data_IF_840771331850
#
_entry.id   IF_840771331850
#
_cell.length_a   1.000
_cell.length_b   1.000
_cell.length_c   1.000
_cell.angle_alpha   90.00
_cell.angle_beta   90.00
_cell.angle_gamma   90.00
#
_symmetry.space_group_name_H-M   'P 1'
#
loop_
_entity.id
_entity.type
_entity.pdbx_description
1 polymer ?
#
# COMPACT_ATOMS: atom_id res chain seq x y z
N UNK A 1 -4.57 21.42 14.28
CA UNK A 1 -3.84 20.95 13.41
C UNK A 1 -3.47 19.94 12.65
N UNK A 2 -4.34 19.08 12.08
CA UNK A 2 -3.74 17.35 11.87
C UNK A 2 -2.65 17.67 11.15
N UNK A 3 -1.81 17.22 11.88
CA UNK A 3 0.01 17.27 11.19
C UNK A 3 0.13 16.04 10.15
N UNK A 4 -0.79 15.00 10.38
CA UNK A 4 -0.74 13.76 9.63
C UNK A 4 -0.83 13.79 8.46
N UNK A 5 -1.34 15.14 7.31
CA UNK A 5 -1.72 15.25 6.08
C UNK A 5 -0.56 16.25 5.65
N UNK A 6 0.55 16.43 5.40
CA UNK A 6 1.26 17.75 4.80
C UNK A 6 1.42 17.87 3.48
N UNK A 7 1.46 18.87 2.89
CA UNK A 7 2.11 19.42 1.88
C UNK A 7 3.73 19.41 1.51
N UNK A 8 4.10 19.14 0.13
CA UNK A 8 5.57 19.07 0.38
C UNK A 8 5.77 20.22 -1.43
N UNK A 9 6.48 21.10 -1.38
CA UNK A 9 6.92 22.06 -2.36
C UNK A 9 5.59 22.20 -3.00
N UNK A 10 4.17 22.65 -2.69
CA UNK A 10 3.64 23.35 -3.02
C UNK A 10 2.24 21.97 -3.04
N UNK A 11 2.33 20.81 -3.30
CA UNK A 11 1.94 19.50 -3.37
C UNK A 11 1.34 18.83 -2.47
N UNK A 12 -0.42 19.01 -2.07
CA UNK A 12 -1.19 18.39 -1.19
C UNK A 12 -1.31 16.96 -1.57
N UNK A 13 -1.42 16.39 -0.46
CA UNK A 13 -2.27 14.68 -1.02
C UNK A 13 -3.97 15.15 -1.60
N UNK A 14 -4.25 14.07 -2.09
CA UNK A 14 -5.17 14.50 -3.03
C UNK A 14 -6.09 12.79 -2.13
N UNK A 15 -7.30 13.12 -1.58
CA UNK A 15 -8.02 11.99 -1.09
C UNK A 15 -9.41 12.22 -1.41
N UNK A 16 -9.64 10.70 -2.12
CA UNK A 16 -10.80 10.56 -2.10
C UNK A 16 -12.01 10.64 -1.27
N UNK A 17 -12.49 9.84 -1.61
CA UNK A 17 -14.22 9.90 -0.57
C UNK A 17 -13.71 9.26 0.60
N UNK A 18 -14.70 9.17 1.74
CA UNK A 18 -14.58 8.74 3.11
C UNK A 18 -13.03 7.85 3.34
N UNK A 19 -11.98 8.62 3.10
CA UNK A 19 -10.49 8.10 3.57
C UNK A 19 -10.34 8.22 4.95
N UNK A 20 -10.05 6.96 5.39
CA UNK A 20 -9.41 7.24 6.90
C UNK A 20 -7.56 7.49 6.85
N UNK A 21 -6.96 8.24 7.33
CA UNK A 21 -5.95 8.87 7.74
C UNK A 21 -5.66 8.47 9.45
N UNK A 22 -5.10 7.69 10.02
CA UNK A 22 -4.82 8.12 11.88
C UNK A 22 -4.30 9.48 12.16
N UNK A 23 -4.53 9.94 12.70
CA UNK A 23 -3.72 11.22 13.59
C UNK A 23 -2.25 10.74 13.92
N UNK A 24 -2.16 9.37 14.11
CA UNK A 24 -0.63 8.67 14.41
C UNK A 24 0.31 8.66 12.96
N UNK A 25 -0.74 8.43 11.50
CA UNK A 25 0.20 8.17 10.00
C UNK A 25 0.71 9.81 10.07
N UNK A 26 1.61 9.33 8.37
CA UNK A 26 2.01 10.52 7.71
C UNK A 26 1.90 10.72 6.37
N UNK A 27 0.96 11.10 6.04
CA UNK A 27 0.99 11.57 4.28
C UNK A 27 1.35 12.80 3.81
N UNK A 28 2.43 12.44 2.80
CA UNK A 28 3.26 13.49 2.47
C UNK A 28 3.41 13.94 0.89
N UNK A 29 2.94 14.97 0.35
CA UNK A 29 3.35 15.63 -1.01
C UNK A 29 2.56 14.69 -2.23
N UNK A 30 3.08 14.29 -3.15
CA UNK A 30 2.27 14.03 -4.47
C UNK A 30 1.95 12.56 -3.94
N UNK A 31 0.04 12.66 -2.70
CA UNK A 31 -0.25 10.99 -2.81
C UNK A 31 -1.33 11.06 -3.63
N UNK A 32 -1.84 10.53 -3.91
CA UNK A 32 -3.54 10.11 -4.12
C UNK A 32 -3.75 9.22 -3.46
N UNK A 33 -5.27 8.77 -2.72
CA UNK A 33 -5.62 7.79 -1.65
C UNK A 33 -7.19 7.97 -2.48
N UNK A 34 -7.29 7.00 -3.12
CA UNK A 34 -8.49 6.64 -3.54
C UNK A 34 -9.77 6.67 -2.69
N UNK A 35 -11.19 5.97 -2.89
CA UNK A 35 -12.10 6.08 -1.85
C UNK A 35 -12.11 4.89 -0.82
N UNK A 36 -12.50 5.40 0.31
CA UNK A 36 -12.20 4.24 1.03
C UNK A 36 -11.25 3.75 1.69
N UNK A 37 -10.04 3.70 1.36
CA UNK A 37 -8.46 4.05 1.28
C UNK A 37 -8.77 4.07 3.40
N UNK A 38 -8.25 3.42 3.78
CA UNK A 38 -7.44 3.53 4.90
C UNK A 38 -5.93 3.48 5.41
N UNK A 39 -5.56 4.59 6.21
CA UNK A 39 -4.52 4.40 6.77
C UNK A 39 -4.23 4.91 8.12
N UNK A 40 -3.41 3.41 9.06
CA UNK A 40 -3.21 2.87 10.14
C UNK A 40 -2.17 3.95 10.79
N UNK A 41 -2.14 3.66 12.23
CA UNK A 41 -1.16 4.08 13.17
C UNK A 41 0.43 3.70 13.01
N UNK A 42 0.92 4.81 12.96
CA UNK A 42 2.56 5.23 12.46
C UNK A 42 3.14 4.93 10.95
N UNK A 43 1.53 4.37 10.14
CA UNK A 43 1.98 4.45 8.57
C UNK A 43 2.59 5.94 7.63
N UNK A 44 3.43 5.64 7.13
CA UNK A 44 4.36 6.91 6.25
C UNK A 44 4.06 6.88 4.94
N UNK A 45 3.46 7.57 4.28
CA UNK A 45 2.84 7.67 3.12
C UNK A 45 3.73 8.60 2.13
N UNK A 46 4.97 8.86 1.53
CA UNK A 46 6.07 9.95 1.33
C UNK A 46 6.43 10.11 -0.48
N UNK A 47 5.32 10.68 -0.40
CA UNK A 47 5.45 11.22 -2.00
C UNK A 47 5.96 12.69 -2.54
N UNK A 48 7.48 12.59 -2.08
CA UNK A 48 8.50 14.16 -1.60
C UNK A 48 9.03 14.06 -3.13
N UNK A 49 9.59 13.14 -3.82
CA UNK A 49 10.45 13.17 -5.18
C UNK A 49 9.75 12.65 -6.02
N UNK A 50 8.76 11.65 -6.48
CA UNK A 50 7.66 11.38 -7.00
C UNK A 50 6.22 10.86 -6.58
N UNK A 51 5.30 10.58 -7.36
CA UNK A 51 3.78 10.23 -7.28
C UNK A 51 4.41 8.67 -6.59
N UNK A 52 2.49 8.71 -5.34
CA UNK A 52 2.46 7.30 -4.95
C UNK A 52 0.81 7.64 -5.63
N UNK A 53 0.17 6.43 -5.73
CA UNK A 53 -1.25 6.17 -6.13
C UNK A 53 -1.80 5.20 -5.16
N UNK A 54 -2.92 4.83 -4.68
CA UNK A 54 -3.61 3.75 -3.65
C UNK A 54 -4.84 3.96 -4.00
N UNK A 55 -5.33 2.74 -4.73
CA UNK A 55 -6.64 2.58 -5.31
C UNK A 55 -7.69 2.03 -3.99
N UNK A 56 -8.80 1.93 -4.33
CA UNK A 56 -9.69 1.95 -3.70
C UNK A 56 -9.92 0.91 -2.51
N UNK A 57 -10.65 1.27 -1.57
CA UNK A 57 -10.71 0.14 -0.59
C UNK A 57 -9.67 -0.66 0.16
N UNK A 58 -8.22 -0.34 -0.40
CA UNK A 58 -7.02 -1.04 0.07
C UNK A 58 -6.69 -0.10 1.59
N UNK A 59 -5.70 -0.89 2.39
CA UNK A 59 -5.70 -0.61 3.86
C UNK A 59 -4.05 -0.68 3.87
N UNK A 60 -3.38 0.39 4.40
CA UNK A 60 -1.71 0.58 5.01
C UNK A 60 -1.68 0.00 6.17
N UNK A 61 -1.37 -0.68 6.78
CA UNK A 61 -1.38 -1.38 7.94
C UNK A 61 -0.29 -0.60 8.84
N UNK A 62 -0.31 -0.44 10.09
CA UNK A 62 0.61 -0.15 11.20
C UNK A 62 1.59 -0.07 10.68
N UNK A 63 2.52 1.22 10.73
CA UNK A 63 4.07 1.07 10.57
C UNK A 63 4.55 0.80 9.36
N UNK A 64 3.61 0.68 8.22
CA UNK A 64 4.01 0.20 6.86
C UNK A 64 4.50 1.47 5.97
N UNK A 65 5.70 1.52 5.35
CA UNK A 65 6.18 2.50 4.86
C UNK A 65 6.48 2.55 3.38
N UNK A 66 5.67 3.14 2.44
CA UNK A 66 5.23 3.53 1.44
C UNK A 66 6.42 4.81 0.74
N UNK A 67 6.82 4.50 0.12
CA UNK A 67 7.89 5.29 -0.88
C UNK A 67 8.40 5.09 -2.27
N UNK A 68 8.79 6.41 -2.79
CA UNK A 68 9.59 6.34 -4.01
C UNK A 68 11.26 6.38 -4.47
N UNK A 69 11.30 6.06 -5.90
CA UNK A 69 12.89 6.69 -6.40
C UNK A 69 12.61 7.72 -7.16
N UNK A 70 13.38 8.86 -6.96
CA UNK A 70 13.09 9.98 -7.87
C UNK A 70 13.97 10.10 -9.36
N UNK A 71 13.41 10.50 -10.36
CA UNK A 71 14.72 10.79 -11.54
C UNK A 71 15.73 11.60 -11.30
N UNK A 72 16.89 10.54 -11.48
CA UNK A 72 18.33 10.96 -11.76
C UNK A 72 19.19 9.80 -12.70
N UNK A 73 20.09 10.46 -13.02
CA UNK A 73 21.47 10.07 -14.29
C UNK A 73 21.11 8.56 -14.48
N UNK A 74 21.30 8.07 -13.34
CA UNK A 74 21.60 6.06 -12.80
C UNK A 74 19.54 5.57 -13.43
N UNK A 75 18.54 6.79 -13.06
CA UNK A 75 17.23 5.83 -13.65
C UNK A 75 16.55 7.08 -14.14
N UNK A 76 16.73 7.70 -15.47
CA UNK A 76 15.85 8.89 -15.63
C UNK A 76 14.38 9.05 -15.11
N UNK A 77 13.46 7.97 -15.60
CA UNK A 77 12.16 7.70 -15.26
C UNK A 77 11.57 7.70 -13.51
N UNK A 78 12.82 7.44 -12.92
CA UNK A 78 12.27 6.94 -11.60
C UNK A 78 11.59 5.66 -11.21
N UNK A 79 11.54 5.71 -10.04
CA UNK A 79 9.83 4.91 -9.43
C UNK A 79 9.17 5.11 -9.11
N UNK A 80 8.16 5.67 -9.39
CA UNK A 80 6.96 6.15 -8.96
C UNK A 80 5.81 4.58 -8.02
N UNK A 81 5.31 4.79 -7.38
CA UNK A 81 4.69 4.06 -6.60
C UNK A 81 3.13 3.49 -6.81
N UNK A 82 2.42 2.92 -7.28
CA UNK A 82 1.34 2.57 -7.28
C UNK A 82 0.54 1.38 -6.93
N UNK A 83 -0.45 1.51 -6.40
CA UNK A 83 -1.45 0.18 -5.74
C UNK A 83 -2.70 0.09 -6.20
N UNK A 84 -2.94 -0.99 -6.36
CA UNK A 84 -3.86 -0.79 -7.49
C UNK A 84 -5.46 -0.56 -5.98
N UNK A 85 -6.53 -1.40 -6.61
CA UNK A 85 -7.39 -1.82 -5.22
C UNK A 85 -7.63 -2.86 -4.56
N UNK A 86 -8.76 -2.84 -3.71
CA UNK A 86 -8.19 -4.14 -2.57
C UNK A 86 -7.54 -4.53 -2.30
N UNK A 87 -6.47 -3.79 -1.87
CA UNK A 87 -4.83 -4.12 -1.60
C UNK A 87 -4.75 -4.26 0.26
N UNK A 88 -4.53 -5.28 0.89
CA UNK A 88 -4.04 -4.94 1.76
C UNK A 88 -2.62 -5.06 2.11
N UNK A 89 -1.86 -4.12 2.76
CA UNK A 89 -0.62 -3.97 3.34
C UNK A 89 -0.03 -3.98 4.65
N UNK A 90 0.13 -5.05 5.03
CA UNK A 90 0.11 -5.41 6.00
C UNK A 90 1.23 -4.57 6.86
N UNK A 91 1.20 -5.03 8.10
CA UNK A 91 1.79 -4.36 9.82
C UNK A 91 3.57 -3.97 8.92
N UNK A 92 4.09 -3.20 9.24
CA UNK A 92 5.52 -2.88 9.11
C UNK A 92 5.66 -3.37 7.86
N UNK A 93 5.04 -3.58 6.71
CA UNK A 93 5.59 -3.92 5.38
C UNK A 93 6.10 -2.64 4.59
N UNK A 94 7.18 -2.88 3.83
CA UNK A 94 7.69 -1.48 3.28
C UNK A 94 7.80 -1.44 1.71
N UNK A 95 6.89 -1.03 1.17
CA UNK A 95 6.89 -0.57 -0.61
C UNK A 95 7.34 0.61 -1.03
N UNK A 96 8.49 0.24 -1.75
CA UNK A 96 8.94 1.21 -2.61
C UNK A 96 9.10 0.90 -4.13
N UNK A 97 8.87 2.11 -5.04
CA UNK A 97 8.64 1.99 -6.27
C UNK A 97 8.48 0.99 -6.95
N UNK A 98 7.65 0.48 -6.70
CA UNK A 98 6.59 -0.72 -7.47
C UNK A 98 5.51 -0.58 -7.74
N UNK A 99 4.55 -1.73 -8.67
CA UNK A 99 3.70 -1.52 -9.24
C UNK A 99 2.91 -2.81 -8.70
N UNK A 100 1.49 -2.49 -7.62
CA UNK A 100 1.03 -3.76 -7.08
C UNK A 100 -0.41 -3.49 -8.14
N UNK A 101 -0.85 -4.76 -8.81
CA UNK A 101 -2.34 -4.77 -9.53
C UNK A 101 -3.63 -4.75 -8.46
N UNK A 102 -4.06 -5.80 -8.58
CA UNK A 102 -5.73 -5.11 -7.40
C UNK A 102 -6.05 -6.91 -6.33
N UNK A 103 -6.50 -7.11 -5.55
CA UNK A 103 -6.65 -7.94 -4.65
C UNK A 103 -5.30 -8.67 -4.36
N UNK A 104 -4.54 -7.81 -3.56
CA UNK A 104 -2.81 -8.31 -3.44
C UNK A 104 -3.00 -8.42 -2.08
N UNK A 105 -2.48 -9.44 -1.10
CA UNK A 105 -2.05 -9.47 0.55
C UNK A 105 -0.75 -9.11 0.54
N UNK A 106 -0.11 -8.00 0.73
CA UNK A 106 1.11 -8.28 1.15
C UNK A 106 1.50 -8.24 2.68
N UNK A 107 1.59 -9.60 3.00
CA UNK A 107 2.25 -9.84 4.28
C UNK A 107 3.07 -9.28 5.34
N UNK A 108 2.78 -8.76 6.50
CA UNK A 108 3.41 -8.00 7.70
C UNK A 108 5.41 -8.44 7.45
N UNK A 109 5.60 -7.34 7.48
CA UNK A 109 7.16 -7.09 7.66
C UNK A 109 7.99 -7.27 6.14
N UNK A 110 6.81 -7.29 4.80
CA UNK A 110 7.34 -8.14 3.91
C UNK A 110 7.56 -6.91 3.14
N UNK A 111 8.76 -6.93 2.17
CA UNK A 111 9.63 -5.87 1.18
C UNK A 111 9.44 -5.56 0.13
N UNK A 112 8.55 -4.65 -0.55
CA UNK A 112 8.81 -5.07 -2.25
C UNK A 112 9.72 -3.52 -2.52
N UNK A 113 10.35 -4.01 -4.05
CA UNK A 113 11.47 -2.82 -3.83
C UNK A 113 11.50 -2.21 -5.57
N UNK A 114 12.51 -1.86 -5.61
CA UNK A 114 12.15 -0.50 -7.17
C UNK A 114 12.14 -1.52 -8.28
N UNK A 115 10.72 -0.93 -8.98
CA UNK A 115 10.02 -1.53 -10.10
C UNK A 115 10.05 -3.07 -10.02
N UNK A 116 9.54 -3.51 -8.88
CA UNK A 116 8.87 -4.82 -9.35
C UNK A 116 7.96 -4.63 -9.55
N UNK A 117 7.21 -5.65 -10.50
CA UNK A 117 5.58 -5.71 -10.67
C UNK A 117 5.01 -6.76 -10.02
N UNK A 118 3.44 -6.63 -9.46
CA UNK A 118 2.67 -7.37 -8.62
C UNK A 118 1.55 -7.66 -9.33
N UNK A 119 1.30 -8.47 -9.89
CA UNK A 119 -0.22 -8.87 -10.85
C UNK A 119 -1.16 -8.70 -9.87
N UNK A 120 -2.37 -9.00 -10.29
CA UNK A 120 -3.42 -9.14 -9.48
C UNK A 120 -3.47 -10.63 -8.82
N UNK A 121 -4.17 -10.64 -7.45
CA UNK A 121 -4.90 -12.03 -6.96
C UNK A 121 -3.07 -12.84 -6.32
N UNK A 122 -2.64 -11.81 -6.09
CA UNK A 122 -1.07 -12.19 -5.35
C UNK A 122 -1.09 -12.38 -4.08
N UNK A 123 -0.39 -13.04 -3.14
CA UNK A 123 -0.22 -13.21 -1.89
C UNK A 123 1.37 -13.33 -1.64
N UNK A 124 1.91 -12.16 -1.05
CA UNK A 124 3.18 -11.95 -0.76
C UNK A 124 3.25 -12.35 1.25
N UNK A 125 3.67 -13.24 1.45
CA UNK A 125 4.21 -14.01 2.47
C UNK A 125 4.88 -12.84 3.81
N UNK A 126 4.45 -12.98 4.68
CA UNK A 126 5.20 -12.36 6.22
C UNK A 126 6.95 -12.37 5.56
N UNK A 127 7.26 -10.97 6.11
CA UNK A 127 8.62 -11.24 5.74
C UNK A 127 9.80 -11.59 4.48
N UNK A 128 8.41 -11.78 3.53
CA UNK A 128 9.05 -11.56 2.04
C UNK A 128 9.49 -10.72 1.50
N UNK A 129 10.85 -11.05 0.92
CA UNK A 129 11.54 -9.68 0.23
C UNK A 129 11.16 -10.17 -1.75
N UNK A 130 10.96 -8.88 -2.08
CA UNK A 130 10.11 -8.84 -3.42
C UNK A 130 11.99 -8.03 -3.86
N UNK A 131 12.97 -9.19 -4.71
CA UNK A 131 14.02 -8.13 -5.51
C UNK A 131 13.51 -7.21 -6.34
N UNK A 132 14.18 -6.01 -6.49
CA UNK A 132 14.12 -4.82 -7.69
C UNK A 132 13.88 -5.83 -9.18
N UNK A 133 12.81 -4.91 -9.39
CA UNK A 133 12.65 -4.99 -10.83
C UNK A 133 11.38 -6.64 -11.73
N UNK A 134 11.52 -7.30 -10.24
CA UNK A 134 11.40 -8.54 -10.11
C UNK A 134 9.96 -8.35 -10.24
N UNK A 135 8.94 -9.32 -11.31
CA UNK A 135 7.27 -9.35 -11.56
C UNK A 135 7.22 -10.62 -10.89
N UNK A 136 5.83 -11.00 -10.26
CA UNK A 136 5.03 -11.63 -9.44
C UNK A 136 4.12 -12.09 -10.12
N UNK A 137 4.13 -13.16 -10.63
CA UNK A 137 2.49 -13.46 -11.58
C UNK A 137 1.44 -13.64 -10.74
N UNK A 138 0.28 -13.42 -11.35
CA UNK A 138 -0.87 -13.53 -10.69
C UNK A 138 -1.29 -14.88 -10.21
N UNK A 139 -2.56 -15.01 -9.04
CA UNK A 139 -2.80 -16.28 -8.62
C UNK A 139 -1.41 -17.08 -7.83
N UNK A 140 -0.79 -16.46 -7.61
CA UNK A 140 0.53 -17.50 -6.85
C UNK A 140 0.54 -16.96 -5.13
N UNK A 141 0.97 -17.17 -4.19
CA UNK A 141 1.71 -17.16 -3.41
C UNK A 141 2.99 -17.53 -3.48
N UNK A 142 3.54 -16.43 -3.07
CA UNK A 142 5.52 -16.04 -2.25
C UNK A 142 5.84 -15.60 -1.30
N UNK A 143 7.00 -16.61 -1.27
CA UNK A 143 7.52 -16.53 0.29
C UNK A 143 9.19 -16.51 0.52
N UNK A 144 9.44 -16.04 1.19
CA UNK A 144 11.21 -16.15 1.60
C UNK A 144 11.75 -14.85 1.13
N UNK A 145 12.95 -14.84 1.25
CA UNK A 145 14.07 -13.81 1.04
C UNK A 145 15.59 -14.04 0.26
N UNK A 146 15.55 -14.24 -0.83
CA UNK A 146 14.38 -13.45 -1.64
C UNK A 146 13.33 -14.34 -2.07
N UNK A 147 11.89 -13.38 -2.47
CA UNK A 147 11.02 -14.57 -2.94
C UNK A 147 11.18 -15.62 -3.87
N UNK A 148 9.90 -16.56 -3.69
CA UNK A 148 9.94 -17.47 -4.77
C UNK A 148 8.30 -17.97 -4.73
N UNK A 149 7.61 -18.23 -5.67
CA UNK A 149 6.75 -18.69 -5.79
C UNK A 149 6.26 -19.93 -4.84
N UNK A 150 5.48 -20.18 -4.14
CA UNK A 150 5.69 -21.12 -3.26
C UNK A 150 4.41 -22.45 -3.58
N UNK A 151 3.17 -21.68 -4.08
CA UNK A 151 1.80 -22.45 -4.89
C UNK A 151 0.50 -21.50 -5.15
N UNK A 152 -0.17 -21.99 -5.84
CA UNK A 152 -1.06 -21.32 -5.92
C UNK A 152 -2.17 -21.05 -5.11
N UNK A 153 -3.15 -20.06 -5.10
CA UNK A 153 -3.66 -19.22 -4.26
C UNK A 153 -5.37 -20.44 -4.15
N UNK A 154 -5.35 -20.92 -3.13
CA UNK A 154 -6.30 -21.48 -2.82
C UNK A 154 -7.96 -20.74 -3.06
N UNK A 155 -8.58 -21.46 -3.28
CA UNK A 155 -10.21 -20.60 -3.50
C UNK A 155 -10.59 -20.07 -1.76
N UNK A 156 -10.17 -20.71 -0.65
CA UNK A 156 -10.40 -19.72 0.41
C UNK A 156 -9.68 -18.72 0.71
N UNK A 157 -8.48 -18.63 0.66
CA UNK A 157 -7.76 -17.18 0.17
C UNK A 157 -8.10 -16.46 -0.76
N UNK A 158 -8.87 -17.04 -2.09
CA UNK A 158 -9.45 -15.70 -3.30
C UNK A 158 -10.54 -15.11 -2.22
N UNK A 159 -11.43 -16.20 -1.92
CA UNK A 159 -12.56 -15.27 -0.50
C UNK A 159 -12.05 -14.47 0.38
N UNK A 160 -10.59 -14.35 0.64
CA UNK A 160 -10.16 -13.87 1.31
C UNK A 160 -9.61 -11.87 0.97
N UNK A 161 -9.66 -11.88 -0.09
CA UNK A 161 -8.88 -11.11 -1.04
C UNK A 161 -10.49 -9.95 -0.78
N UNK A 162 -11.93 -10.36 -0.93
CA UNK A 162 -12.64 -9.69 -0.77
C UNK A 162 -13.12 -9.07 0.61
N UNK A 163 -12.78 -10.52 1.41
CA UNK A 163 -13.27 -9.91 2.56
C UNK A 163 -12.65 -8.91 3.71
N UNK A 164 -10.69 -9.10 3.51
CA UNK A 164 -10.52 -8.32 4.19
C UNK A 164 -10.77 -7.11 4.24
N UNK A 165 -10.46 -6.42 2.79
CA UNK A 165 -10.93 -5.14 2.47
C UNK A 165 -12.24 -4.39 2.88
N UNK A 166 -12.99 -5.40 2.54
CA UNK A 166 -14.17 -5.11 3.14
C UNK A 166 -14.53 -4.97 4.46
N UNK A 167 -13.80 -5.94 5.37
CA UNK A 167 -13.21 -5.53 6.82
C UNK A 167 -12.80 -4.08 7.12
N UNK A 168 -11.79 -3.97 6.58
CA UNK A 168 -10.83 -2.53 6.92
C UNK A 168 -12.31 -1.42 6.65
N UNK A 169 -12.53 -1.64 5.67
CA UNK A 169 -13.67 -0.38 5.29
C UNK A 169 -14.59 -0.08 6.30
N UNK A 170 -15.48 -1.26 6.87
CA UNK A 170 -16.19 -1.22 8.15
C UNK A 170 -15.61 -1.08 9.23
N UNK A 171 -14.25 -1.38 9.64
CA UNK A 171 -13.43 -0.89 11.03
C UNK A 171 -13.23 0.77 10.38
N UNK A 172 -12.93 1.41 9.50
CA UNK A 172 -12.47 2.44 9.39
C UNK A 172 -13.61 3.78 9.70
N UNK A 173 -14.79 3.32 8.67
CA UNK A 173 -16.13 3.98 8.91
C UNK A 173 -16.85 3.70 10.40
N UNK A 174 -16.23 2.90 11.81
CA UNK A 174 -16.41 3.47 13.49
C UNK A 174 -15.41 4.39 13.30
N UNK A 175 -14.13 4.26 13.32
CA UNK A 175 -13.38 5.44 13.28
C UNK A 175 -13.56 7.17 13.17
N UNK A 176 -14.03 6.58 11.75
CA UNK A 176 -14.48 8.21 11.21
C UNK A 176 -15.60 8.42 12.22
N UNK A 177 -16.46 7.97 12.49
CA UNK A 177 -17.77 8.55 13.78
C UNK A 177 -17.54 8.59 14.69
N UNK A 178 -16.31 7.89 14.93
CA UNK A 178 -16.02 8.48 16.49
C UNK A 178 -15.00 9.67 16.56
N UNK A 179 -14.51 9.85 15.87
CA UNK A 179 -14.21 11.23 15.29
C UNK A 179 -15.50 12.55 15.66
N UNK A 180 -16.30 11.91 14.34
CA UNK A 180 -17.55 13.38 13.99
C UNK A 180 -17.95 13.71 15.95
N UNK A 181 -17.97 12.86 16.89
CA UNK A 181 -18.51 12.87 18.10
C UNK A 181 -17.75 13.44 19.28
N UNK A 182 -16.60 13.62 18.66
CA UNK A 182 -15.54 13.83 20.01
C UNK A 182 -15.02 15.34 19.92
#
# INVERSE_FOLDING_TARGET
>A
MDHSIRSHRGISPNLGLRVYVDPAATVIGNVCLGDDVSVWPGAVIRGDMHSISVGARSNIQDNAVLHITHSSDFNPAGWPLSIGEDVVVGHRAILHGCTLGNRILVGNGAIVNDGAIVEDEVIIGAGCMVPPGKTLASGFVYVGNPCKPLREVSEKEKSFFSYSPSNYVKLKNQYLLEREKG
#
